data_IF_505096201615
#
_entry.id   IF_505096201615
#
_cell.length_a   1.000
_cell.length_b   1.000
_cell.length_c   1.000
_cell.angle_alpha   90.00
_cell.angle_beta   90.00
_cell.angle_gamma   90.00
#
_symmetry.space_group_name_H-M   'P 1'
#
loop_
_entity.id
_entity.type
_entity.pdbx_description
1 polymer ?
#
# COMPACT_ATOMS: atom_id res chain seq x y z
N UNK A 1 -12.83 2.50 -2.02
CA UNK A 1 -11.74 1.67 -1.55
C UNK A 1 -10.94 1.46 -3.33
N UNK A 2 -10.22 1.93 -3.70
CA UNK A 2 -9.13 2.14 -4.50
C UNK A 2 -9.18 1.06 -5.26
N UNK A 3 -9.36 0.64 -6.84
CA UNK A 3 -9.06 -0.65 -7.19
C UNK A 3 -7.78 -1.11 -7.37
N UNK A 4 -6.78 -0.19 -7.27
CA UNK A 4 -5.54 -0.22 -7.45
C UNK A 4 -5.01 -0.53 -6.39
N UNK A 5 -5.63 0.02 -5.12
CA UNK A 5 -5.30 -1.09 -3.69
C UNK A 5 -5.54 -2.46 -4.00
N UNK A 6 -7.00 -2.93 -4.22
CA UNK A 6 -7.04 -4.21 -3.93
C UNK A 6 -6.17 -4.80 -5.14
N UNK A 7 -5.91 -4.94 -6.50
CA UNK A 7 -5.08 -5.51 -7.39
C UNK A 7 -3.13 -5.60 -6.89
N UNK A 8 -3.03 -4.33 -6.27
CA UNK A 8 -1.62 -4.39 -5.36
C UNK A 8 -1.72 -5.00 -4.51
N UNK A 9 -2.65 -5.07 -3.57
CA UNK A 9 -2.90 -6.07 -2.04
C UNK A 9 -3.03 -7.74 -3.12
N UNK A 10 -4.17 -7.84 -3.97
CA UNK A 10 -3.27 -8.93 -4.33
C UNK A 10 -2.18 -9.54 -5.17
N UNK A 11 -1.60 -8.58 -5.64
CA UNK A 11 0.00 -8.77 -6.01
C UNK A 11 0.96 -9.04 -4.98
N UNK A 12 0.64 -8.10 -3.76
CA UNK A 12 1.02 -8.05 -2.30
C UNK A 12 0.71 -9.97 -1.89
N UNK A 13 -0.14 -10.64 -1.35
CA UNK A 13 -1.06 -11.31 -1.42
C UNK A 13 -0.33 -12.77 -1.71
N UNK A 14 -0.34 -12.64 -3.09
CA UNK A 14 0.35 -13.70 -4.36
C UNK A 14 1.59 -13.73 -3.94
N UNK A 15 2.75 -12.91 -3.97
CA UNK A 15 3.75 -12.84 -3.65
C UNK A 15 4.57 -13.55 -1.93
N UNK A 16 2.92 -12.94 -0.86
CA UNK A 16 3.35 -13.63 0.40
C UNK A 16 3.05 -14.84 0.17
N UNK A 17 1.76 -15.26 -0.37
CA UNK A 17 1.42 -16.97 -0.30
C UNK A 17 2.59 -17.82 -0.95
N UNK A 18 2.94 -16.83 -2.26
CA UNK A 18 4.07 -18.04 -3.10
C UNK A 18 5.82 -18.27 -2.42
N UNK A 19 5.83 -17.08 -1.86
CA UNK A 19 7.68 -17.30 -1.72
C UNK A 19 7.43 -16.82 -0.06
N UNK A 20 6.48 -16.95 0.90
CA UNK A 20 6.41 -17.17 2.65
C UNK A 20 7.20 -18.47 3.15
N UNK A 21 6.42 -19.39 1.89
CA UNK A 21 6.71 -21.13 2.06
C UNK A 21 8.53 -21.25 2.21
N UNK A 22 8.96 -21.03 1.13
CA UNK A 22 10.27 -20.43 1.02
C UNK A 22 11.73 -19.87 2.10
N UNK A 23 10.79 -18.55 2.14
CA UNK A 23 11.77 -17.74 3.26
C UNK A 23 11.59 -18.46 4.34
N UNK A 24 10.50 -19.23 5.27
CA UNK A 24 10.31 -19.59 6.31
C UNK A 24 11.44 -21.02 6.54
N UNK A 25 12.21 -21.84 5.27
CA UNK A 25 12.76 -22.72 5.08
C UNK A 25 14.31 -22.31 5.89
N UNK A 26 14.29 -20.89 5.81
CA UNK A 26 16.09 -20.43 5.49
C UNK A 26 16.15 -19.76 6.96
N UNK A 27 15.40 -19.42 7.90
CA UNK A 27 15.79 -18.75 9.14
C UNK A 27 14.68 -18.79 10.36
N UNK A 28 15.20 -19.23 11.37
CA UNK A 28 15.18 -18.27 13.19
C UNK A 28 14.15 -19.75 13.37
N UNK A 29 15.07 -20.65 14.52
CA UNK A 29 14.99 -21.20 15.20
C UNK A 29 15.06 -20.24 16.38
N UNK A 30 13.86 -20.56 17.22
CA UNK A 30 14.05 -19.76 19.01
C UNK A 30 12.71 -19.22 19.84
N UNK A 31 12.17 -20.07 20.44
CA UNK A 31 11.61 -18.78 21.79
C UNK A 31 10.23 -19.87 22.14
N UNK A 32 10.21 -20.98 23.03
CA UNK A 32 9.08 -21.07 23.30
C UNK A 32 7.45 -20.39 23.83
N UNK A 33 6.58 -21.24 23.80
CA UNK A 33 5.42 -20.12 24.24
C UNK A 33 4.96 -20.86 25.55
N UNK A 34 5.30 -20.11 26.37
CA UNK A 34 4.37 -20.28 28.09
C UNK A 34 3.43 -19.47 27.33
N UNK A 35 1.93 -20.55 27.49
CA UNK A 35 0.68 -19.79 27.09
C UNK A 35 0.57 -18.72 28.30
N UNK A 36 0.09 -17.81 27.89
CA UNK A 36 -0.66 -16.82 29.03
C UNK A 36 -1.72 -17.24 29.86
N UNK A 37 -1.90 -17.68 30.91
CA UNK A 37 -2.55 -18.07 31.70
C UNK A 37 -3.12 -16.49 31.96
N UNK A 38 -4.78 -16.66 31.28
CA UNK A 38 -5.51 -15.48 31.40
C UNK A 38 -6.75 -16.10 32.51
N UNK A 39 -6.94 -15.00 33.54
CA UNK A 39 -7.83 -14.56 34.14
C UNK A 39 -8.90 -14.08 33.92
N UNK A 40 -10.27 -14.79 33.79
CA UNK A 40 -11.53 -13.96 33.39
C UNK A 40 -11.86 -12.54 33.78
N UNK A 41 -11.49 -12.34 35.42
CA UNK A 41 -11.29 -10.85 35.52
C UNK A 41 -10.31 -9.84 34.73
N UNK A 42 -9.01 -10.16 34.26
CA UNK A 42 -8.27 -9.82 33.22
C UNK A 42 -8.72 -9.59 32.16
N UNK A 43 -9.44 -10.58 31.44
CA UNK A 43 -9.65 -10.51 30.22
C UNK A 43 -10.89 -9.05 30.36
N UNK A 44 -11.66 -9.25 31.16
CA UNK A 44 -12.47 -8.19 31.49
C UNK A 44 -12.16 -6.82 31.64
N UNK A 45 -11.06 -6.31 32.18
CA UNK A 45 -10.15 -5.34 32.40
C UNK A 45 -9.48 -4.54 30.96
N UNK A 46 -8.89 -5.80 30.51
CA UNK A 46 -8.79 -5.53 28.71
C UNK A 46 -9.38 -5.46 28.08
N UNK A 47 -10.13 -5.74 28.18
CA UNK A 47 -11.66 -5.53 27.37
C UNK A 47 -12.27 -3.81 27.77
N UNK A 48 -12.37 -3.60 28.81
CA UNK A 48 -12.84 -1.95 29.46
C UNK A 48 -12.17 -1.26 29.23
N UNK A 49 -10.68 -1.30 28.69
CA UNK A 49 -9.79 -0.37 28.51
C UNK A 49 -9.56 -0.31 26.69
N UNK A 50 -10.13 -1.19 26.14
CA UNK A 50 -10.22 -1.25 24.76
C UNK A 50 -11.36 -0.19 24.21
N UNK A 51 -12.76 -0.22 24.91
CA UNK A 51 -13.73 0.67 24.88
C UNK A 51 -13.32 1.68 25.32
N UNK A 52 -12.34 2.26 26.45
CA UNK A 52 -11.78 3.36 26.41
C UNK A 52 -10.87 4.20 25.67
N UNK A 53 -9.99 3.37 24.67
CA UNK A 53 -9.33 3.46 23.71
C UNK A 53 -10.21 3.95 22.28
N UNK A 54 -11.00 2.91 22.48
CA UNK A 54 -12.02 3.45 20.48
C UNK A 54 -12.73 4.53 21.19
N UNK A 55 -13.27 4.53 22.19
CA UNK A 55 -14.12 6.30 22.24
C UNK A 55 -13.37 7.24 22.05
N UNK A 56 -11.93 7.14 22.65
CA UNK A 56 -10.88 8.07 22.71
C UNK A 56 -10.55 8.50 20.70
N UNK A 57 -10.44 7.71 20.18
CA UNK A 57 -10.04 7.30 18.80
C UNK A 57 -11.21 8.29 17.96
N UNK A 58 -12.45 7.67 18.08
CA UNK A 58 -13.71 8.22 17.78
C UNK A 58 -13.98 9.65 18.29
N UNK A 59 -13.00 10.25 19.09
CA UNK A 59 -13.25 11.97 19.22
C UNK A 59 -12.05 12.72 18.50
N UNK A 60 -10.79 12.09 18.34
CA UNK A 60 -9.67 12.12 17.64
C UNK A 60 -10.25 12.13 16.08
N UNK A 61 -10.96 10.98 15.58
CA UNK A 61 -11.41 11.09 14.23
C UNK A 61 -12.34 12.61 13.84
N UNK A 62 -13.23 13.19 14.79
CA UNK A 62 -14.18 13.54 14.81
C UNK A 62 -13.60 15.09 14.80
N UNK A 63 -12.17 15.21 15.93
CA UNK A 63 -11.37 16.42 15.85
C UNK A 63 -10.83 16.65 14.49
N UNK A 64 -10.26 15.66 13.94
CA UNK A 64 -9.42 16.02 12.54
C UNK A 64 -10.23 15.90 11.32
N UNK A 65 -12.04 15.35 11.57
CA UNK A 65 -12.59 15.60 10.50
C UNK A 65 -13.09 17.46 9.87
N UNK A 66 -12.98 18.21 11.31
CA UNK A 66 -13.78 19.54 11.78
C UNK A 66 -12.36 20.20 11.06
N UNK A 67 -11.17 19.87 11.52
CA UNK A 67 -9.59 20.65 10.85
C UNK A 67 -9.43 20.49 9.47
N UNK A 68 -10.10 19.24 8.65
CA UNK A 68 -9.72 19.11 7.44
C UNK A 68 -11.16 20.36 6.65
N UNK A 69 -12.25 20.23 7.15
CA UNK A 69 -13.19 21.06 6.94
C UNK A 69 -12.42 22.74 6.92
N UNK A 70 -11.52 22.96 7.29
CA UNK A 70 -11.24 24.06 7.73
C UNK A 70 -10.02 24.55 6.78
N UNK A 71 -9.32 23.45 6.89
CA UNK A 71 -8.18 23.78 5.32
C UNK A 71 -8.53 23.43 4.63
N UNK A 72 -10.14 23.15 3.88
CA UNK A 72 -11.05 22.98 2.66
C UNK A 72 -11.50 24.58 2.20
N UNK A 73 -11.98 25.01 3.37
CA UNK A 73 -12.89 26.38 3.25
C UNK A 73 -11.70 27.70 3.14
N UNK A 74 -10.64 27.07 3.13
CA UNK A 74 -9.52 28.07 2.93
C UNK A 74 -9.10 28.30 1.62
N UNK A 75 -9.20 27.30 0.86
CA UNK A 75 -7.92 26.94 -0.24
C UNK A 75 -9.18 27.27 -1.63
N UNK A 76 -10.51 27.54 -1.26
CA UNK A 76 -11.65 27.84 -2.01
C UNK A 76 -11.37 29.89 -2.44
N UNK A 77 -10.76 30.11 -1.11
CA UNK A 77 -10.46 32.05 -1.54
C UNK A 77 -9.09 32.13 -2.43
N UNK A 78 -8.46 31.62 -2.48
CA UNK A 78 -7.23 32.16 -3.61
C UNK A 78 -8.04 32.00 -4.92
N UNK A 79 -7.81 33.11 -5.70
CA UNK A 79 -7.87 32.96 -7.42
C UNK A 79 -6.98 32.29 -8.06
N UNK A 80 -7.28 31.41 -9.06
CA UNK A 80 -6.38 30.57 -9.68
C UNK A 80 -5.29 31.41 -10.86
N UNK A 81 -4.31 32.08 -10.86
CA UNK A 81 -3.84 32.93 -12.10
C UNK A 81 -3.23 31.85 -13.35
N UNK A 82 -3.73 32.23 -14.16
CA UNK A 82 -3.25 31.37 -15.65
C UNK A 82 -2.22 31.21 -15.73
N UNK A 83 -1.48 30.20 -16.07
CA UNK A 83 -0.42 29.97 -17.51
C UNK A 83 0.86 29.94 -16.78
N UNK A 84 1.68 28.45 -16.56
CA UNK A 84 2.94 28.63 -16.41
C UNK A 84 2.97 26.79 -17.14
N UNK A 85 3.51 25.87 -17.85
CA UNK A 85 4.05 24.81 -17.25
C UNK A 85 4.54 24.54 -16.59
N UNK A 86 3.79 23.72 -15.75
CA UNK A 86 4.48 23.22 -14.88
C UNK A 86 5.30 21.86 -14.65
N UNK A 87 6.44 22.43 -15.15
CA UNK A 87 7.67 21.24 -14.88
C UNK A 87 7.71 21.08 -13.42
N UNK A 88 6.82 20.09 -13.21
CA UNK A 88 6.63 19.13 -11.53
C UNK A 88 8.51 18.82 -11.55
N UNK A 89 8.71 18.71 -10.13
CA UNK A 89 10.00 17.96 -9.93
C UNK A 89 10.11 17.00 -10.58
N UNK A 90 11.53 16.68 -11.52
CA UNK A 90 11.69 15.76 -12.43
C UNK A 90 11.84 14.10 -11.71
N UNK A 91 10.89 13.65 -11.55
CA UNK A 91 10.37 12.13 -10.48
C UNK A 91 11.51 11.47 -10.90
N UNK A 92 11.96 11.22 -9.62
CA UNK A 92 13.04 9.85 -10.08
C UNK A 92 12.77 8.55 -10.95
N UNK A 93 13.26 8.50 -11.90
CA UNK A 93 13.28 7.20 -12.60
C UNK A 93 12.64 5.95 -11.70
N UNK A 94 11.74 5.39 -12.14
CA UNK A 94 11.33 3.80 -10.45
C UNK A 94 12.62 3.21 -11.31
N UNK A 95 12.71 2.85 -10.11
CA UNK A 95 13.93 1.63 -10.13
C UNK A 95 13.27 0.13 -10.54
N UNK A 96 13.89 -0.66 -11.13
CA UNK A 96 13.85 -1.94 -12.01
C UNK A 96 13.36 -3.03 -10.30
N UNK A 97 12.40 -3.79 -10.35
CA UNK A 97 12.18 -4.47 -9.36
C UNK A 97 12.32 -6.01 -9.65
N UNK A 98 13.12 -6.07 -8.37
CA UNK A 98 13.44 -7.57 -8.78
C UNK A 98 12.55 -9.29 -8.42
N UNK A 99 11.80 -8.55 -7.29
CA UNK A 99 11.30 -9.24 -6.32
C UNK A 99 11.26 -9.35 -5.15
N UNK A 100 12.24 -8.82 -4.58
CA UNK A 100 12.29 -8.92 -2.84
C UNK A 100 11.67 -8.27 -2.12
N UNK A 101 11.51 -8.94 -0.67
CA UNK A 101 10.45 -8.20 -0.10
C UNK A 101 11.28 -6.91 0.70
N UNK A 102 12.76 -6.84 0.40
CA UNK A 102 13.12 -5.61 1.56
C UNK A 102 12.95 -4.61 1.05
N UNK A 103 12.54 -4.89 -0.60
CA UNK A 103 12.61 -3.68 -1.31
C UNK A 103 10.63 -3.39 -1.93
N UNK A 104 10.01 -4.05 -1.47
CA UNK A 104 8.62 -4.10 -2.10
C UNK A 104 7.59 -3.13 -2.10
N UNK A 105 7.77 -2.70 -0.57
CA UNK A 105 6.94 -1.84 0.59
C UNK A 105 7.58 -0.15 -0.36
N UNK A 106 8.82 -0.08 -0.60
CA UNK A 106 9.53 1.15 -1.37
C UNK A 106 9.16 1.53 -2.82
N UNK A 107 8.91 0.07 -3.50
CA UNK A 107 8.53 0.07 -4.35
C UNK A 107 7.02 0.68 -4.94
N UNK A 108 6.24 -0.08 -4.02
CA UNK A 108 4.58 -0.15 -4.36
C UNK A 108 4.08 1.42 -3.54
N UNK A 109 5.10 1.90 -2.85
CA UNK A 109 4.92 3.30 -1.96
C UNK A 109 5.38 4.45 -3.21
N UNK A 110 6.27 4.02 -4.15
CA UNK A 110 6.85 5.07 -5.43
C UNK A 110 6.34 5.17 -6.72
N UNK A 111 5.23 3.82 -6.78
CA UNK A 111 4.05 3.39 -8.15
C UNK A 111 2.71 4.23 -7.72
N UNK A 112 2.74 3.95 -6.02
CA UNK A 112 1.49 4.73 -5.79
C UNK A 112 1.45 6.58 -5.67
N UNK A 113 2.83 6.75 -5.58
CA UNK A 113 3.16 8.11 -5.61
C UNK A 113 3.25 9.03 -7.04
N UNK A 114 3.57 7.65 -8.03
CA UNK A 114 4.35 8.65 -9.44
C UNK A 114 2.22 8.02 -10.34
N UNK A 115 1.83 6.93 -10.49
CA UNK A 115 0.39 7.69 -10.65
C UNK A 115 -0.52 8.44 -9.89
N UNK A 116 -0.64 8.75 -8.47
CA UNK A 116 -1.09 9.83 -8.22
C UNK A 116 -0.49 11.13 -8.24
N UNK A 117 0.48 11.54 -8.64
CA UNK A 117 1.08 12.89 -9.25
C UNK A 117 0.93 13.00 -11.02
N UNK A 118 0.38 11.85 -11.55
CA UNK A 118 0.35 12.15 -12.85
C UNK A 118 -0.86 11.08 -13.53
N UNK A 119 -2.48 11.40 -12.84
CA UNK A 119 -3.54 11.29 -13.47
C UNK A 119 -4.16 10.96 -14.70
N UNK A 120 -3.41 12.17 -15.56
CA UNK A 120 -3.84 12.40 -16.93
C UNK A 120 -2.58 11.46 -17.88
N UNK A 121 -1.71 10.52 -17.53
CA UNK A 121 -0.85 9.76 -17.94
C UNK A 121 -1.40 8.06 -17.87
N UNK A 122 -2.13 8.26 -16.59
CA UNK A 122 -2.85 6.88 -16.03
C UNK A 122 -4.56 6.78 -16.16
N UNK A 123 -5.02 7.09 -17.49
CA UNK A 123 -6.37 7.34 -17.31
C UNK A 123 -7.11 5.84 -17.06
N UNK A 124 -6.58 4.45 -17.56
CA UNK A 124 -7.23 3.48 -17.41
C UNK A 124 -6.46 2.28 -16.12
N UNK A 125 -7.18 1.28 -15.47
CA UNK A 125 -6.58 0.50 -14.68
C UNK A 125 -5.36 -0.33 -15.21
N UNK A 126 -5.70 -0.68 -17.01
CA UNK A 126 -4.29 -1.67 -17.26
C UNK A 126 -3.89 -0.87 -17.53
N UNK A 127 -3.85 0.45 -17.69
CA UNK A 127 -2.38 0.83 -18.70
C UNK A 127 -1.33 1.36 -17.20
N UNK A 128 -2.19 1.60 -15.99
CA UNK A 128 -1.22 1.40 -14.42
C UNK A 128 -0.63 0.18 -14.26
N UNK A 129 -1.57 -1.01 -14.25
CA UNK A 129 -1.26 -2.54 -14.28
C UNK A 129 -0.11 -2.69 -14.78
N UNK A 130 -0.23 -2.43 -16.52
CA UNK A 130 0.73 -2.48 -17.30
C UNK A 130 2.27 -2.03 -16.96
N UNK A 131 2.15 -0.89 -17.18
CA UNK A 131 3.20 0.09 -16.87
C UNK A 131 4.01 -0.63 -15.36
N UNK A 132 3.59 -0.93 -14.55
CA UNK A 132 3.99 -1.47 -13.01
C UNK A 132 4.19 -2.92 -13.34
N UNK A 133 4.08 -3.82 -14.12
CA UNK A 133 4.33 -4.89 -14.83
C UNK A 133 6.01 -4.27 -15.10
N UNK A 134 6.04 -3.58 -16.37
CA UNK A 134 7.48 -2.76 -16.90
C UNK A 134 8.77 -2.50 -16.02
N UNK A 135 8.36 -2.13 -15.01
CA UNK A 135 9.39 -2.74 -13.72
C UNK A 135 9.69 -4.27 -13.17
N UNK A 136 9.24 -5.04 -13.47
CA UNK A 136 9.21 -6.83 -13.20
C UNK A 136 9.92 -7.71 -14.00
N UNK A 137 11.21 -6.31 -14.12
CA UNK A 137 11.91 -7.20 -15.42
C UNK A 137 13.18 -8.34 -14.91
N UNK A 138 13.21 -8.46 -13.93
CA UNK A 138 14.54 -9.11 -13.16
C UNK A 138 13.97 -10.41 -12.10
N UNK A 139 14.53 -11.15 -11.71
CA UNK A 139 14.50 -11.96 -10.23
C UNK A 139 13.51 -12.56 -10.10
N UNK A 140 12.73 -12.33 -8.94
CA UNK A 140 11.41 -13.06 -9.02
C UNK A 140 10.04 -12.55 -9.86
N UNK A 141 10.59 -11.35 -9.63
CA UNK A 141 9.03 -10.42 -10.43
C UNK A 141 9.02 -10.57 -12.11
N UNK A 142 10.17 -11.14 -12.66
CA UNK A 142 9.95 -11.53 -13.77
C UNK A 142 9.50 -12.77 -14.14
N UNK A 143 9.62 -13.61 -13.05
CA UNK A 143 8.45 -15.24 -13.39
C UNK A 143 6.88 -14.53 -13.36
N UNK A 144 6.88 -13.84 -12.26
CA UNK A 144 5.16 -13.36 -12.12
C UNK A 144 4.97 -12.54 -13.26
N UNK A 145 5.70 -11.53 -13.94
CA UNK A 145 5.75 -11.00 -15.05
C UNK A 145 4.71 -11.96 -16.18
N UNK A 146 5.91 -13.70 -16.43
CA UNK A 146 5.48 -14.27 -17.53
C UNK A 146 4.37 -14.69 -17.23
N UNK A 147 4.24 -14.95 -16.05
CA UNK A 147 3.09 -16.19 -15.59
C UNK A 147 1.71 -15.34 -15.78
N UNK A 148 1.21 -13.89 -15.57
CA UNK A 148 0.55 -13.20 -15.38
C UNK A 148 -0.04 -12.49 -16.98
N UNK A 149 1.16 -13.18 -17.45
CA UNK A 149 0.96 -12.48 -18.86
C UNK A 149 0.05 -13.40 -20.04
N UNK A 150 0.84 -14.72 -19.62
CA UNK A 150 0.52 -16.15 -20.41
C UNK A 150 -1.00 -16.31 -19.75
N UNK A 151 -1.55 -15.76 -18.59
CA UNK A 151 -3.12 -15.93 -17.81
C UNK A 151 -3.89 -15.20 -18.70
N UNK A 152 -3.32 -14.06 -18.62
CA UNK A 152 -3.96 -12.96 -19.50
C UNK A 152 -4.03 -13.16 -21.04
N UNK A 153 -3.40 -13.99 -21.90
CA UNK A 153 -3.44 -14.35 -23.40
C UNK A 153 -4.42 -15.36 -23.11
N UNK A 154 -4.75 -16.51 -22.35
CA UNK A 154 -5.29 -17.43 -22.15
C UNK A 154 -6.52 -17.18 -22.14
N UNK A 155 -7.42 -16.04 -21.53
CA UNK A 155 -8.63 -15.10 -21.08
C UNK A 155 -9.31 -14.66 -22.35
#
# INVERSE_FOLDING_TARGET
>A
MDPLLYSLLLFYYLFQILFYPLWMMVGGAGGGTKEPDWSLDQALAQIQQLLGTVNSLQHTITQQGQTIAQLQAQAVATPSSSGTPFHGPKMAMLLIYDGSMATCEGFINSCCLYISAKPQEFPNLQIKITWVLGFMQTGMAQLFWDHFLTYMATL
#
